data_IF_721190987036
#
_entry.id   IF_721190987036
#
_cell.length_a   1.000
_cell.length_b   1.000
_cell.length_c   1.000
_cell.angle_alpha   90.00
_cell.angle_beta   90.00
_cell.angle_gamma   90.00
#
_symmetry.space_group_name_H-M   'P 1'
#
loop_
_entity.id
_entity.type
_entity.pdbx_description
1 polymer ?
#
# COMPACT_ATOMS: atom_id res chain seq x y z
N UNK A 1 11.31 -1.32 -8.56
CA UNK A 1 11.45 0.14 -7.75
C UNK A 1 11.70 0.64 -8.89
N UNK A 2 10.19 1.73 -9.35
CA UNK A 2 10.32 3.03 -10.02
C UNK A 2 11.19 3.83 -8.81
N UNK A 3 11.85 4.85 -10.07
CA UNK A 3 12.85 6.15 -8.97
C UNK A 3 11.72 7.24 -8.83
N UNK A 4 11.44 8.33 -7.81
CA UNK A 4 10.60 9.16 -8.26
C UNK A 4 10.52 10.03 -9.09
N UNK A 5 11.85 10.19 -9.44
CA UNK A 5 12.25 10.80 -10.94
C UNK A 5 11.08 10.73 -12.25
N UNK A 6 11.05 9.51 -12.36
CA UNK A 6 10.25 8.74 -13.05
C UNK A 6 9.21 7.95 -12.96
N UNK A 7 8.25 8.00 -11.39
CA UNK A 7 6.91 8.19 -11.05
C UNK A 7 6.39 9.81 -11.65
N UNK A 8 7.44 10.74 -11.04
CA UNK A 8 6.59 12.16 -11.54
C UNK A 8 6.51 12.33 -13.32
N UNK A 9 7.34 11.64 -13.68
CA UNK A 9 8.27 12.07 -15.10
C UNK A 9 6.51 11.30 -15.87
N UNK A 10 6.16 10.61 -15.40
CA UNK A 10 5.29 9.54 -15.94
C UNK A 10 3.70 10.28 -15.38
N UNK A 11 3.46 10.77 -14.45
CA UNK A 11 2.83 11.65 -13.59
C UNK A 11 2.02 12.70 -14.73
N UNK A 12 3.36 13.57 -14.90
CA UNK A 12 3.51 14.58 -15.96
C UNK A 12 3.08 14.48 -17.02
N UNK A 13 3.54 13.28 -17.73
CA UNK A 13 3.26 13.35 -19.18
C UNK A 13 1.57 12.61 -19.44
N UNK A 14 0.95 12.06 -18.30
CA UNK A 14 -0.41 11.69 -18.78
C UNK A 14 0.04 10.06 -18.37
N UNK A 15 1.15 9.54 -18.40
CA UNK A 15 1.34 7.92 -18.64
C UNK A 15 0.52 6.76 -17.05
N UNK A 16 -0.77 7.71 -16.76
CA UNK A 16 -0.81 6.82 -15.52
C UNK A 16 -1.08 5.08 -16.20
N UNK A 17 -0.98 4.62 -17.09
CA UNK A 17 -1.37 3.30 -17.27
C UNK A 17 0.08 2.01 -17.68
N UNK A 18 0.90 2.88 -17.32
CA UNK A 18 2.49 2.39 -16.95
C UNK A 18 2.37 2.20 -15.40
N UNK A 19 1.70 3.44 -14.70
CA UNK A 19 1.78 2.98 -13.48
C UNK A 19 0.65 1.88 -12.79
N UNK A 20 0.08 1.27 -13.62
CA UNK A 20 -1.14 0.97 -13.25
C UNK A 20 -0.64 -0.72 -12.83
N UNK A 21 -0.72 -1.08 -11.32
CA UNK A 21 -0.44 -2.23 -10.57
C UNK A 21 0.81 -1.99 -10.05
N UNK A 22 1.11 -0.85 -9.97
CA UNK A 22 2.54 -0.36 -9.16
C UNK A 22 2.26 -0.63 -7.67
N UNK A 23 2.83 -0.78 -6.79
CA UNK A 23 2.73 -0.65 -4.70
C UNK A 23 3.11 0.27 -4.53
N UNK A 24 2.74 1.48 -3.76
CA UNK A 24 3.28 2.48 -3.37
C UNK A 24 2.96 2.62 -1.91
N UNK A 25 3.10 2.09 -0.72
CA UNK A 25 2.72 2.22 0.49
C UNK A 25 3.45 3.44 1.07
N UNK A 26 2.65 4.35 2.39
CA UNK A 26 2.99 5.34 3.02
C UNK A 26 4.22 5.54 3.40
N UNK A 27 5.05 4.29 4.44
CA UNK A 27 6.61 4.38 5.04
C UNK A 27 6.97 3.42 4.72
N UNK A 28 8.27 3.12 4.41
CA UNK A 28 8.81 1.95 4.39
C UNK A 28 10.15 2.39 5.01
N UNK A 29 10.92 1.40 5.86
CA UNK A 29 11.48 1.28 6.57
C UNK A 29 12.29 0.33 6.77
N UNK A 30 13.59 0.67 6.43
CA UNK A 30 14.68 -0.11 5.74
C UNK A 30 16.19 -0.51 7.05
N UNK A 31 17.33 -1.21 6.48
CA UNK A 31 18.33 -1.60 7.56
C UNK A 31 19.51 -0.70 6.74
N UNK A 32 19.19 -0.31 5.68
CA UNK A 32 20.30 0.13 4.87
C UNK A 32 20.62 -0.33 3.44
N UNK A 33 19.62 -1.33 2.86
CA UNK A 33 19.35 -1.35 1.95
C UNK A 33 17.91 -0.83 1.27
N UNK A 34 17.49 -0.68 0.63
CA UNK A 34 16.49 0.39 0.01
C UNK A 34 15.51 -1.11 -0.52
N UNK A 35 16.05 -2.18 -0.71
CA UNK A 35 15.39 -2.90 -1.54
C UNK A 35 14.66 -4.14 -0.51
N UNK A 36 15.00 -4.23 1.02
CA UNK A 36 14.90 -5.02 1.83
C UNK A 36 14.25 -4.47 3.02
N UNK A 37 13.03 -4.31 2.89
CA UNK A 37 12.30 -3.70 3.63
C UNK A 37 11.76 -4.29 4.86
N UNK A 38 12.18 -3.60 6.03
CA UNK A 38 12.33 -4.12 7.80
C UNK A 38 10.57 -3.73 8.33
N UNK A 39 10.13 -2.85 7.84
CA UNK A 39 8.90 -2.37 8.66
C UNK A 39 7.76 -1.99 7.54
N UNK A 40 6.69 -1.93 7.13
CA UNK A 40 6.40 -1.07 6.25
C UNK A 40 4.59 -0.90 6.69
N UNK A 41 4.11 0.67 6.52
CA UNK A 41 3.11 1.10 7.34
C UNK A 41 2.64 1.55 6.45
N UNK A 42 0.93 1.96 6.33
CA UNK A 42 0.03 2.60 5.29
C UNK A 42 -0.76 2.83 6.22
N UNK A 43 -0.96 4.73 6.34
CA UNK A 43 -2.80 4.62 6.92
C UNK A 43 -3.75 4.66 6.19
N UNK A 44 -4.79 4.14 7.36
CA UNK A 44 -5.99 3.67 7.03
C UNK A 44 -7.05 4.89 7.50
N UNK A 45 -8.22 4.92 6.61
CA UNK A 45 -8.99 5.91 7.81
C UNK A 45 -10.26 5.50 7.41
N UNK A 46 -10.28 3.92 7.78
CA UNK A 46 -11.66 4.29 7.65
C UNK A 46 -13.31 4.93 8.57
N UNK A 47 -14.48 5.07 7.88
CA UNK A 47 -15.44 5.33 8.44
C UNK A 47 -15.88 4.54 9.78
N UNK A 48 -16.36 5.93 10.98
CA UNK A 48 -16.79 4.97 11.76
C UNK A 48 -17.74 4.81 12.09
N UNK A 49 -19.21 5.01 11.24
CA UNK A 49 -20.52 4.62 10.85
C UNK A 49 -20.69 3.53 10.13
N UNK A 50 -20.40 1.97 10.75
CA UNK A 50 -21.63 0.78 10.32
C UNK A 50 -20.79 0.24 8.81
N UNK A 51 -20.55 -0.95 8.63
CA UNK A 51 -20.41 -1.97 7.97
C UNK A 51 -19.21 -1.89 7.28
N UNK A 52 -18.15 -0.91 7.17
CA UNK A 52 -16.59 -1.35 6.69
C UNK A 52 -15.81 -2.47 7.51
N UNK A 53 -16.06 -2.72 8.26
CA UNK A 53 -15.40 -3.60 9.32
C UNK A 53 -14.90 -5.69 9.21
N UNK A 54 -14.71 -5.34 7.81
CA UNK A 54 -14.54 -6.74 7.08
C UNK A 54 -12.68 -6.83 6.65
N UNK A 55 -12.77 -5.27 6.60
CA UNK A 55 -10.72 -5.59 6.35
C UNK A 55 -10.70 -3.99 7.30
N UNK A 56 -9.32 -4.31 7.89
CA UNK A 56 -8.30 -3.17 8.87
C UNK A 56 -8.61 -2.01 8.18
N UNK A 57 -9.42 -1.61 7.17
CA UNK A 57 -9.00 -0.36 6.39
C UNK A 57 -8.53 -0.54 5.28
N UNK A 58 -8.12 -1.67 4.91
CA UNK A 58 -7.50 -2.84 3.30
C UNK A 58 -8.72 -2.78 2.21
N UNK A 59 -8.49 -1.81 1.21
CA UNK A 59 -9.06 -2.30 0.30
C UNK A 59 -9.06 -3.34 -0.15
N UNK A 60 -10.47 -3.52 -1.22
CA UNK A 60 -10.57 -5.16 -2.29
C UNK A 60 -10.10 -4.71 -3.22
N UNK A 61 -8.90 -4.99 -4.11
CA UNK A 61 -9.35 -4.75 -5.48
C UNK A 61 -9.44 -5.72 -6.29
N UNK A 62 -10.68 -4.52 -6.93
CA UNK A 62 -12.11 -4.93 -7.65
C UNK A 62 -11.60 -4.88 -9.48
N UNK A 63 -10.31 -4.61 -9.49
CA UNK A 63 -9.65 -4.11 -10.90
C UNK A 63 -8.42 -4.35 -11.25
N UNK A 64 -8.00 -4.74 -12.38
CA UNK A 64 -6.35 -4.52 -12.93
C UNK A 64 -5.89 -6.18 -12.02
N UNK A 65 -4.43 -6.46 -12.05
CA UNK A 65 -3.74 -7.43 -11.60
C UNK A 65 -3.71 -8.66 -10.68
N UNK A 66 -4.09 -7.43 -9.47
CA UNK A 66 -4.73 -7.95 -8.20
C UNK A 66 -6.07 -8.32 -7.46
N UNK A 67 -7.07 -8.54 -8.84
CA UNK A 67 -8.12 -8.42 -8.58
C UNK A 67 -8.61 -9.44 -7.66
N UNK A 68 -9.44 -9.29 -6.96
CA UNK A 68 -10.10 -10.39 -5.88
C UNK A 68 -9.44 -10.50 -4.72
N UNK A 69 -7.94 -9.36 -4.28
CA UNK A 69 -6.91 -9.74 -2.95
C UNK A 69 -7.39 -8.57 -2.29
N UNK A 70 -6.94 -8.97 -1.21
CA UNK A 70 -6.96 -8.00 0.09
C UNK A 70 -5.56 -6.82 -0.76
N UNK A 71 -5.95 -5.25 -0.57
CA UNK A 71 -4.11 -4.62 -0.49
C UNK A 71 -3.45 -5.42 0.91
N UNK A 72 -3.99 -5.91 1.94
CA UNK A 72 -2.60 -6.38 2.88
C UNK A 72 -2.24 -7.47 1.99
N UNK A 73 -2.84 -8.73 1.64
CA UNK A 73 -2.29 -9.60 0.88
C UNK A 73 -1.19 -9.73 0.09
N UNK A 74 -1.39 -8.74 -0.97
CA UNK A 74 -0.18 -8.32 -2.03
C UNK A 74 0.60 -7.25 -1.68
N UNK A 75 0.35 -6.52 -0.68
CA UNK A 75 1.48 -5.69 0.28
C UNK A 75 2.68 -6.80 0.87
N UNK A 76 1.76 -7.58 1.85
CA UNK A 76 2.63 -8.71 2.52
C UNK A 76 3.38 -9.92 1.36
N UNK A 77 2.58 -10.19 0.14
CA UNK A 77 3.56 -10.99 -0.45
C UNK A 77 4.93 -10.52 -1.21
N UNK A 78 4.91 -9.04 -1.41
CA UNK A 78 5.73 -8.34 -2.34
C UNK A 78 6.48 -7.75 -1.34
N UNK A 79 6.57 -6.99 -0.10
CA UNK A 79 7.28 -6.18 1.11
C UNK A 79 7.75 -7.31 2.05
N UNK A 80 6.91 -8.35 1.90
CA UNK A 80 7.26 -9.34 3.54
C UNK A 80 6.58 -9.16 4.75
N UNK A 81 6.55 -9.48 5.19
CA UNK A 81 5.81 -9.63 6.68
C UNK A 81 5.23 -9.12 7.80
N UNK A 82 6.22 -7.77 7.72
CA UNK A 82 6.24 -6.68 8.51
C UNK A 82 5.33 -5.46 7.95
N UNK A 83 4.07 -5.59 6.90
CA UNK A 83 3.24 -4.51 6.90
C UNK A 83 2.42 -4.19 8.04
N UNK A 84 1.78 -3.52 7.95
CA UNK A 84 0.89 -2.57 9.06
C UNK A 84 0.14 -1.64 8.60
N UNK A 85 -1.43 -1.80 9.27
CA UNK A 85 -2.26 -0.07 8.76
C UNK A 85 -2.12 0.76 10.32
N UNK A 86 -1.91 1.99 9.77
CA UNK A 86 -1.87 2.52 11.19
C UNK A 86 -3.08 3.31 10.89
N UNK A 87 -4.15 3.65 11.92
CA UNK A 87 -5.59 4.48 12.06
C UNK A 87 -4.74 5.32 12.96
N UNK A 88 -5.75 6.54 12.71
CA UNK A 88 -5.83 7.84 14.10
C UNK A 88 -6.24 8.00 15.18
N UNK A 89 -7.51 7.01 15.25
CA UNK A 89 -8.12 6.81 16.78
C UNK A 89 -7.10 5.25 17.20
N UNK A 90 -6.38 4.18 16.91
CA UNK A 90 -6.24 3.32 17.17
C UNK A 90 -4.35 2.73 17.33
N UNK A 91 -3.84 3.24 16.06
CA UNK A 91 -2.00 3.46 16.14
C UNK A 91 -2.21 2.03 14.72
N UNK A 92 -1.11 1.77 15.48
CA UNK A 92 -0.57 0.44 14.88
C UNK A 92 -1.44 -0.59 14.60
N UNK A 93 -2.13 -1.04 13.68
CA UNK A 93 -2.66 -2.85 13.49
C UNK A 93 -1.60 -4.13 13.11
N UNK A 94 -2.20 -5.09 13.34
CA UNK A 94 -1.69 -6.09 12.58
C UNK A 94 -2.19 -6.46 10.96
#
# INVERSE_FOLDING_TARGET
MISPEKEEALLEEGCYSELRGTIKPDIVIHAGNPLLPLAVYDFKFPCTSSASSKSDGWCQYTQGPYTGRSQDEVYKEILGPFVRAIKPWLGVTP
#
